data_IF_275758745395
#
_entry.id   IF_275758745395
#
_cell.length_a   1.000
_cell.length_b   1.000
_cell.length_c   1.000
_cell.angle_alpha   90.00
_cell.angle_beta   90.00
_cell.angle_gamma   90.00
#
_symmetry.space_group_name_H-M   'P 1'
#
loop_
_entity.id
_entity.type
_entity.pdbx_description
1 polymer ?
#
# COMPACT_ATOMS: atom_id res chain seq x y z
N UNK A 1 -10.68 -10.22 9.67
CA UNK A 1 -11.02 -10.13 8.00
C UNK A 1 -10.13 -9.33 7.59
N UNK A 2 -8.92 -8.84 6.73
CA UNK A 2 -7.79 -8.41 5.94
C UNK A 2 -8.65 -7.56 5.62
N UNK A 3 -8.36 -5.87 5.20
CA UNK A 3 -8.30 -5.06 4.38
C UNK A 3 -6.94 -4.75 3.42
N UNK A 4 -6.51 -4.40 2.83
CA UNK A 4 -5.49 -3.83 1.52
C UNK A 4 -5.88 -2.58 1.13
N UNK A 5 -5.49 -1.46 1.31
CA UNK A 5 -5.80 -0.25 0.28
C UNK A 5 -4.62 0.14 -0.24
N UNK A 6 -4.79 0.30 -1.15
CA UNK A 6 -3.50 1.20 -2.28
C UNK A 6 -3.71 2.19 -1.97
N UNK A 7 -2.78 3.20 -1.28
CA UNK A 7 -2.77 4.67 -1.41
C UNK A 7 -1.63 5.15 -2.26
N UNK A 8 -2.43 5.76 -2.87
CA UNK A 8 -0.85 6.69 -3.86
C UNK A 8 -0.23 7.73 -2.93
N UNK A 9 0.75 7.73 -3.46
CA UNK A 9 1.63 9.06 -2.66
C UNK A 9 1.94 10.33 -3.67
N UNK A 10 2.16 11.79 -3.44
CA UNK A 10 2.17 12.53 -4.57
C UNK A 10 4.35 12.81 -4.47
N UNK A 11 4.51 13.09 -5.60
CA UNK A 11 5.54 12.83 -6.10
C UNK A 11 5.71 14.23 -6.02
N UNK A 12 7.06 14.92 -4.93
CA UNK A 12 7.20 16.15 -4.99
C UNK A 12 6.71 17.16 -4.24
N UNK A 13 5.46 17.42 -3.70
CA UNK A 13 4.42 18.42 -3.28
C UNK A 13 3.60 17.23 -2.13
N UNK A 14 4.15 16.87 -0.64
CA UNK A 14 3.41 16.02 0.06
C UNK A 14 1.96 16.74 1.02
N UNK A 15 1.83 18.15 0.50
CA UNK A 15 0.58 18.79 0.75
C UNK A 15 -0.47 18.48 -0.31
N UNK A 16 -0.11 17.38 -1.30
CA UNK A 16 -1.33 16.94 -2.15
C UNK A 16 -1.73 15.57 -1.78
N UNK A 17 -1.48 15.14 -0.77
CA UNK A 17 -1.62 13.84 0.00
C UNK A 17 -3.27 14.00 0.56
N UNK A 18 -4.06 13.21 0.13
CA UNK A 18 -5.49 13.56 0.83
C UNK A 18 -6.13 12.95 2.44
N UNK A 19 -6.67 14.18 2.93
CA UNK A 19 -6.69 13.66 4.56
C UNK A 19 -7.10 12.08 4.64
N UNK A 20 -7.87 11.79 3.60
CA UNK A 20 -8.10 10.09 4.11
C UNK A 20 -7.02 9.28 3.87
N UNK A 21 -5.88 9.72 2.64
CA UNK A 21 -4.92 8.47 2.85
C UNK A 21 -3.96 8.90 3.88
N UNK A 22 -4.24 10.01 4.70
CA UNK A 22 -3.50 10.21 6.05
C UNK A 22 -3.93 9.36 7.38
N UNK A 23 -5.03 9.49 7.16
CA UNK A 23 -5.88 8.74 8.28
C UNK A 23 -5.48 7.07 7.73
N UNK A 24 -6.21 6.70 6.92
CA UNK A 24 -5.40 4.97 6.56
C UNK A 24 -4.30 4.36 7.01
N UNK A 25 -3.45 5.53 6.17
CA UNK A 25 -1.66 5.48 6.83
C UNK A 25 -1.47 5.33 8.73
N UNK A 26 -2.08 6.03 9.21
CA UNK A 26 -2.08 6.27 10.06
C UNK A 26 -2.63 5.36 11.36
N UNK A 27 -3.51 4.49 10.93
CA UNK A 27 -4.38 3.44 11.30
C UNK A 27 -3.77 2.41 11.02
N UNK A 28 -2.76 2.51 9.80
CA UNK A 28 -2.58 0.61 9.11
C UNK A 28 -1.89 0.08 10.59
N UNK A 29 -2.21 -1.29 9.90
CA UNK A 29 -1.53 -2.70 11.23
C UNK A 29 0.58 -2.59 10.82
N UNK A 30 0.47 -2.10 9.64
CA UNK A 30 1.31 -2.03 9.36
C UNK A 30 1.72 -1.28 7.49
N UNK A 31 2.59 -1.05 7.16
CA UNK A 31 2.69 0.17 5.37
C UNK A 31 3.56 -1.00 4.83
N UNK A 32 3.27 -1.57 3.44
CA UNK A 32 4.30 -1.81 2.88
C UNK A 32 4.64 -0.86 1.48
N UNK A 33 5.60 -1.01 1.32
CA UNK A 33 6.14 0.12 -0.10
C UNK A 33 7.21 -0.29 -0.87
N UNK A 34 7.52 0.16 -2.03
CA UNK A 34 8.50 -0.37 -2.75
C UNK A 34 9.89 0.56 -2.41
N UNK A 35 9.66 1.61 -2.21
CA UNK A 35 11.19 2.26 -1.84
C UNK A 35 10.50 2.94 0.18
N UNK A 36 11.37 1.95 0.73
CA UNK A 36 11.22 2.26 1.94
C UNK A 36 11.58 3.59 2.71
N UNK A 37 12.91 4.13 1.99
CA UNK A 37 13.61 5.27 1.77
C UNK A 37 12.78 6.69 2.15
N UNK A 38 12.00 6.36 0.66
CA UNK A 38 11.13 7.83 0.55
C UNK A 38 10.17 8.06 1.33
N UNK A 39 9.24 6.62 1.30
CA UNK A 39 8.15 6.31 2.10
C UNK A 39 8.31 6.83 3.39
N UNK A 40 9.57 6.31 4.28
CA UNK A 40 9.95 7.02 5.84
C UNK A 40 9.81 8.71 5.99
N UNK A 41 10.40 9.30 4.65
CA UNK A 41 10.09 10.21 4.61
C UNK A 41 8.71 11.37 5.06
N UNK A 42 8.28 10.51 4.16
CA UNK A 42 6.62 10.98 4.04
C UNK A 42 6.13 10.05 5.67
N UNK A 43 6.21 9.25 5.97
CA UNK A 43 5.72 9.09 7.19
C UNK A 43 6.32 9.76 8.18
N UNK A 44 7.44 10.30 8.28
CA UNK A 44 8.01 10.55 9.29
C UNK A 44 7.68 12.58 9.46
N UNK A 45 7.31 13.08 7.90
CA UNK A 45 6.75 14.29 7.54
C UNK A 45 5.36 14.44 8.42
N UNK A 46 4.17 13.66 7.93
CA UNK A 46 3.24 13.43 8.33
C UNK A 46 3.39 13.26 9.82
N UNK A 47 3.82 12.98 10.43
CA UNK A 47 4.25 12.28 12.45
C UNK A 47 3.49 10.88 12.33
N UNK A 48 3.51 10.23 11.67
CA UNK A 48 2.52 8.71 11.64
C UNK A 48 3.90 7.67 12.12
N UNK A 49 3.83 7.07 13.02
CA UNK A 49 4.23 6.18 13.63
C UNK A 49 3.73 4.61 13.43
N UNK A 50 4.11 4.00 12.09
CA UNK A 50 3.51 2.57 11.92
C UNK A 50 5.17 1.83 11.52
N UNK A 51 4.34 0.20 11.70
CA UNK A 51 5.49 -0.44 11.06
C UNK A 51 5.71 -0.19 9.41
N UNK A 52 6.99 -0.41 8.46
CA UNK A 52 6.82 -0.18 7.25
C UNK A 52 7.92 -1.59 7.04
N UNK A 53 7.77 -2.39 5.89
CA UNK A 53 8.31 -3.16 5.10
C UNK A 53 8.30 -3.07 3.73
N UNK A 54 9.10 -3.50 3.17
CA UNK A 54 9.75 -3.13 1.53
C UNK A 54 8.83 -4.41 1.48
N UNK A 55 7.54 -4.46 -0.04
CA UNK A 55 7.27 -5.50 -0.83
C UNK A 55 8.14 -6.40 -1.50
N UNK A 56 9.26 -6.02 -2.04
CA UNK A 56 9.88 -6.39 -2.78
C UNK A 56 10.99 -7.41 -2.04
N UNK A 57 11.23 -7.55 -0.84
CA UNK A 57 11.67 -8.66 -0.47
C UNK A 57 10.21 -10.03 -0.13
N UNK A 58 9.37 -9.29 -0.96
CA UNK A 58 8.20 -10.63 -0.90
C UNK A 58 7.85 -11.20 -2.24
N UNK A 59 8.56 -11.05 -3.27
CA UNK A 59 7.96 -11.02 -4.48
C UNK A 59 8.59 -12.63 -4.82
N UNK A 60 8.95 -13.56 -4.10
CA UNK A 60 8.71 -14.76 -4.19
C UNK A 60 7.71 -15.28 -3.74
N UNK A 61 7.01 -16.24 -4.86
CA UNK A 61 5.52 -16.69 -4.15
C UNK A 61 5.69 -17.46 -2.95
N UNK A 62 6.03 -18.20 -2.67
CA UNK A 62 6.21 -18.26 -1.00
C UNK A 62 6.15 -17.16 0.07
N UNK A 63 6.98 -16.22 -0.27
CA UNK A 63 7.00 -14.70 0.58
C UNK A 63 5.85 -14.07 0.43
N UNK A 64 4.66 -13.66 -0.63
CA UNK A 64 3.55 -13.75 -0.98
C UNK A 64 2.75 -14.09 -0.78
N UNK A 65 2.73 -15.44 -1.08
CA UNK A 65 1.55 -15.99 0.10
C UNK A 65 1.72 -16.01 1.73
N UNK A 66 2.96 -14.98 2.08
CA UNK A 66 2.99 -15.34 3.67
C UNK A 66 2.02 -14.11 3.97
N UNK A 67 2.90 -13.24 3.33
CA UNK A 67 2.26 -11.94 3.47
C UNK A 67 0.69 -11.70 3.02
N UNK A 68 0.42 -11.97 2.10
CA UNK A 68 -1.21 -12.31 2.03
C UNK A 68 -2.13 -12.88 3.44
N UNK A 69 -1.28 -14.19 3.81
CA UNK A 69 -1.66 -14.28 5.13
C UNK A 69 -1.72 -13.03 6.00
N UNK A 70 -0.61 -12.68 6.50
CA UNK A 70 -0.69 -11.31 7.31
C UNK A 70 -1.85 -10.32 7.02
N UNK A 71 -1.59 -10.14 6.21
CA UNK A 71 -3.25 -8.87 5.53
C UNK A 71 -4.45 -9.84 5.95
N UNK A 72 -4.39 -10.86 5.44
CA UNK A 72 -5.79 -11.48 5.84
C UNK A 72 -6.62 -11.56 7.34
N UNK A 73 -5.01 -11.50 7.60
CA UNK A 73 -5.71 -11.96 9.57
C UNK A 73 -5.32 -10.32 10.35
N UNK A 74 -4.44 -9.50 9.71
CA UNK A 74 -4.67 -8.24 10.28
C UNK A 74 -5.60 -7.69 11.24
N UNK A 75 -5.41 -6.67 12.21
CA UNK A 75 -6.65 -6.12 13.33
C UNK A 75 -7.63 -5.14 12.34
N UNK A 76 -6.82 -4.30 11.74
CA UNK A 76 -7.60 -3.24 11.08
C UNK A 76 -7.35 -2.99 9.39
N UNK A 77 -6.06 -2.71 8.95
CA UNK A 77 -6.10 -2.83 7.38
C UNK A 77 -4.27 -2.83 7.40
N UNK A 78 -4.02 -2.96 6.05
CA UNK A 78 -2.29 -2.96 5.71
C UNK A 78 -3.06 -2.11 4.51
N UNK A 79 -1.99 -1.13 4.37
CA UNK A 79 -2.16 0.00 3.43
C UNK A 79 -0.29 -0.64 2.60
N UNK A 80 -1.02 -0.35 1.08
CA UNK A 80 0.20 -0.43 0.42
C UNK A 80 0.38 0.76 -0.63
N UNK A 81 1.45 2.00 -0.15
CA UNK A 81 1.79 2.60 -1.11
C UNK A 81 2.06 2.54 -2.16
N UNK A 82 1.50 3.19 -3.04
CA UNK A 82 1.86 3.50 -4.70
C UNK A 82 2.49 5.33 -4.91
N UNK A 83 3.71 5.12 -5.86
CA UNK A 83 4.40 6.03 -6.36
C UNK A 83 3.64 6.72 -7.50
N UNK A 84 2.99 7.84 -6.97
CA UNK A 84 2.06 8.59 -7.62
C UNK A 84 2.46 8.79 -8.96
N UNK A 85 3.63 8.92 -9.32
CA UNK A 85 4.86 9.77 -10.40
C UNK A 85 4.94 8.51 -11.62
N UNK A 86 4.38 7.30 -10.88
CA UNK A 86 4.77 5.94 -11.53
C UNK A 86 3.31 6.11 -12.31
N UNK A 87 3.34 5.38 -13.53
CA UNK A 87 2.27 5.48 -14.31
C UNK A 87 1.48 3.65 -14.20
N UNK A 88 2.21 2.54 -13.44
CA UNK A 88 1.99 1.55 -13.11
C UNK A 88 2.06 0.84 -11.54
N UNK A 89 1.43 0.66 -11.17
CA UNK A 89 2.07 -0.24 -9.90
C UNK A 89 3.19 -1.22 -9.97
N UNK A 90 4.37 -1.33 -9.35
CA UNK A 90 5.39 -2.07 -9.61
C UNK A 90 4.90 -3.65 -10.24
N UNK A 91 5.84 -4.32 -10.36
CA UNK A 91 5.40 -5.97 -10.47
C UNK A 91 5.12 -6.69 -9.26
N UNK A 92 5.45 -6.24 -8.20
CA UNK A 92 5.79 -6.84 -6.51
C UNK A 92 4.06 -6.68 -6.46
N UNK A 93 4.26 -5.10 -6.18
CA UNK A 93 2.60 -4.60 -5.91
C UNK A 93 1.76 -4.91 -7.00
N UNK A 94 1.59 -5.26 -8.12
CA UNK A 94 0.67 -5.78 -8.74
C UNK A 94 0.28 -7.38 -8.40
N UNK A 95 1.44 -7.88 -7.83
CA UNK A 95 0.77 -9.50 -8.11
C UNK A 95 0.70 -9.87 -6.35
N UNK A 96 1.14 -8.83 -5.46
CA UNK A 96 0.46 -9.07 -4.18
C UNK A 96 -1.22 -8.60 -4.05
N UNK A 97 -1.40 -7.43 -4.78
CA UNK A 97 -2.65 -7.15 -5.12
C UNK A 97 -3.45 -8.54 -5.49
N UNK A 98 -3.56 -8.81 -6.79
CA UNK A 98 -3.68 -9.44 -7.04
C UNK A 98 -4.28 -10.98 -6.46
N UNK A 99 -3.31 -11.02 -5.63
CA UNK A 99 -3.05 -12.61 -4.78
C UNK A 99 -4.34 -12.19 -3.62
N UNK A 100 -4.43 -11.07 -3.10
CA UNK A 100 -5.09 -10.48 -1.99
C UNK A 100 -6.41 -10.76 -1.86
N UNK A 101 -6.94 -10.38 -3.07
CA UNK A 101 -7.89 -10.22 -3.82
C UNK A 101 -8.59 -11.83 -4.72
N UNK A 102 -7.63 -13.22 -4.55
CA UNK A 102 -7.69 -14.31 -4.90
C UNK A 102 -8.20 -14.69 -3.75
N UNK A 103 -7.87 -14.55 -2.92
CA UNK A 103 -7.54 -14.78 -1.04
C UNK A 103 -9.12 -14.75 -0.22
N UNK A 104 -9.62 -13.62 -0.59
CA UNK A 104 -11.07 -13.47 -0.61
C UNK A 104 -10.61 -12.04 0.59
N UNK A 105 -9.26 -11.03 0.81
CA UNK A 105 -8.66 -10.00 1.23
C UNK A 105 -9.38 -8.86 0.31
N UNK A 106 -10.03 -7.66 0.60
CA UNK A 106 -10.74 -6.73 0.17
C UNK A 106 -9.74 -5.94 -0.12
N UNK A 107 -9.83 -5.23 -1.15
CA UNK A 107 -8.44 -4.33 -1.81
C UNK A 107 -9.57 -2.93 -2.52
N UNK A 108 -8.63 -1.67 -2.02
CA UNK A 108 -9.78 -0.55 -2.18
C UNK A 108 -8.41 0.26 -2.43
N UNK A 109 -8.89 1.12 -3.14
CA UNK A 109 -7.90 1.88 -4.11
C UNK A 109 -8.09 3.80 -3.29
N UNK A 110 -7.39 4.35 -2.78
CA UNK A 110 -8.01 5.81 -2.87
C UNK A 110 -7.90 6.46 -4.08
N UNK A 111 -8.24 7.59 -3.80
CA UNK A 111 -8.54 8.05 -5.04
C UNK A 111 -6.73 9.14 -4.80
N UNK A 112 -6.66 9.58 -6.27
CA UNK A 112 -5.43 10.19 -5.73
C UNK A 112 -4.60 10.68 -7.16
N UNK A 113 -3.48 10.76 -7.46
CA UNK A 113 -2.78 11.68 -8.68
C UNK A 113 -2.86 10.81 -9.89
N UNK A 114 -3.16 9.52 -9.59
CA UNK A 114 -3.20 8.70 -10.49
C UNK A 114 -4.25 7.98 -10.97
N UNK A 115 -4.93 8.09 -11.70
CA UNK A 115 -6.44 7.49 -12.11
C UNK A 115 -6.06 5.59 -12.98
N UNK A 116 -5.00 5.50 -12.55
CA UNK A 116 -4.20 4.05 -13.07
C UNK A 116 -4.89 3.18 -12.41
N UNK A 117 -4.09 3.06 -11.09
CA UNK A 117 -4.59 2.39 -9.94
C UNK A 117 -6.13 1.75 -9.79
N UNK A 118 -6.75 2.41 -10.02
CA UNK A 118 -8.24 2.29 -9.43
C UNK A 118 -8.45 1.02 -10.89
N UNK A 119 -8.28 1.54 -11.55
CA UNK A 119 -8.36 -0.18 -13.38
C UNK A 119 -8.24 -1.19 -13.31
N UNK A 120 -7.04 -0.99 -12.43
CA UNK A 120 -5.92 -2.38 -11.64
C UNK A 120 -6.98 -3.16 -11.26
N UNK A 121 -7.57 -3.07 -10.39
CA UNK A 121 -8.09 -3.62 -9.31
C UNK A 121 -10.03 -3.91 -9.45
N UNK A 122 -10.52 -3.28 -10.11
CA UNK A 122 -11.54 -3.24 -10.78
C UNK A 122 -12.15 -4.00 -11.93
#
# INVERSE_FOLDING_TARGET
MGMLYVVPTPVGNLEDITLRAIRILREADFVLAEDTRTSAKLLKHLEIQVPMYSHHKFNEHKTVGSLVERISTCEKHVALISDAGTPAISDPGFMLVRECAKNGVEVQCLPGATAFVPALVS
#
